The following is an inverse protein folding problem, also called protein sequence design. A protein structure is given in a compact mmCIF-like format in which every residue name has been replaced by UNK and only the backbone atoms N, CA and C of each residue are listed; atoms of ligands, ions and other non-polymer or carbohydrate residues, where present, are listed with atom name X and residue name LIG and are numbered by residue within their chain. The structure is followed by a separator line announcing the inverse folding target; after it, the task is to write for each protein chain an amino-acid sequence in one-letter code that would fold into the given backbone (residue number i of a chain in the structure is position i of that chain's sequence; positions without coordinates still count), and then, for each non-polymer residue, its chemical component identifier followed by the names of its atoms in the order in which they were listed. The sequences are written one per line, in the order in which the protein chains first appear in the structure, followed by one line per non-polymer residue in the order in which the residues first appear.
data_IF_159789249693
#
_entry.id   IF_159789249693
#
_cell.length_a   1.000
_cell.length_b   1.000
_cell.length_c   1.000
_cell.angle_alpha   90.00
_cell.angle_beta   90.00
_cell.angle_gamma   90.00
#
_symmetry.space_group_name_H-M   'P 1'
#
loop_
_entity.id
_entity.type
_entity.pdbx_description
1 polymer ?
#
# COMPACT_ATOMS: atom_id res chain seq x y z
N UNK A 1 -93.81 19.97 -2.57
CA UNK A 1 -93.00 18.59 -2.71
C UNK A 1 -91.87 19.64 -2.45
N UNK A 2 -90.88 19.37 -1.20
CA UNK A 2 -89.18 19.49 -1.15
C UNK A 2 -88.26 20.95 -1.83
N UNK A 3 -88.53 22.22 -0.44
CA UNK A 3 -87.34 22.82 -0.45
C UNK A 3 -86.45 22.34 -0.07
N UNK A 4 -84.86 22.56 -0.78
CA UNK A 4 -83.42 22.29 0.08
C UNK A 4 -82.64 23.80 0.34
N UNK A 5 -82.09 24.37 1.53
CA UNK A 5 -81.51 25.26 1.28
C UNK A 5 -79.75 24.64 1.94
N UNK A 6 -78.88 24.75 1.39
CA UNK A 6 -76.96 24.87 2.06
C UNK A 6 -76.87 25.66 1.00
N UNK A 7 -75.52 26.94 1.53
CA UNK A 7 -74.87 26.75 3.41
C UNK A 7 -73.81 27.37 2.49
N UNK A 8 -72.87 28.44 2.62
CA UNK A 8 -71.85 28.67 2.25
C UNK A 8 -70.62 28.27 3.52
N UNK A 9 -69.71 27.23 2.79
CA UNK A 9 -68.82 27.18 4.07
C UNK A 9 -67.40 27.72 3.34
N UNK A 10 -66.91 28.83 3.90
CA UNK A 10 -65.34 29.03 3.81
C UNK A 10 -64.04 28.10 4.67
N UNK A 11 -63.52 27.51 3.99
CA UNK A 11 -62.69 26.62 4.25
C UNK A 11 -61.08 27.36 4.42
N UNK A 12 -60.54 27.65 5.97
CA UNK A 12 -59.53 28.20 6.14
C UNK A 12 -58.52 27.11 5.53
N UNK A 13 -57.65 27.34 5.19
CA UNK A 13 -56.24 26.66 4.98
C UNK A 13 -55.53 26.77 6.15
N UNK A 14 -55.05 25.25 6.38
CA UNK A 14 -53.88 25.08 7.73
C UNK A 14 -52.55 25.38 6.71
N UNK A 15 -51.65 26.77 7.62
CA UNK A 15 -50.36 27.11 7.66
C UNK A 15 -49.90 26.12 7.53
N UNK A 16 -48.99 26.04 6.65
CA UNK A 16 -47.78 24.67 6.90
C UNK A 16 -46.83 25.37 7.31
N UNK A 17 -46.51 25.17 8.33
CA UNK A 17 -45.01 25.02 9.15
C UNK A 17 -44.28 24.23 8.38
N UNK A 18 -43.77 25.04 7.13
CA UNK A 18 -42.48 23.89 7.05
C UNK A 18 -41.06 24.35 8.16
N UNK A 19 -40.69 23.44 8.90
CA UNK A 19 -39.85 23.69 9.20
C UNK A 19 -38.58 23.02 9.03
N UNK A 20 -37.47 23.69 8.94
CA UNK A 20 -36.58 23.86 8.03
C UNK A 20 -35.65 22.42 8.98
N UNK A 21 -35.88 21.12 8.22
CA UNK A 21 -35.09 20.23 9.13
C UNK A 21 -33.57 20.62 8.97
N UNK A 22 -33.56 20.48 10.06
CA UNK A 22 -31.92 21.36 10.25
C UNK A 22 -31.08 20.23 9.93
N UNK A 23 -30.02 20.83 8.80
CA UNK A 23 -29.27 19.53 8.52
C UNK A 23 -28.92 18.78 9.42
N UNK A 24 -28.68 17.29 9.49
CA UNK A 24 -27.86 17.03 10.57
C UNK A 24 -26.23 17.61 10.44
N UNK A 25 -25.80 17.61 11.82
CA UNK A 25 -24.59 18.13 11.98
C UNK A 25 -22.87 16.98 11.86
N UNK A 26 -22.29 16.90 10.95
CA UNK A 26 -21.66 16.53 10.35
C UNK A 26 -20.48 16.09 11.75
N UNK A 27 -20.42 14.66 12.10
CA UNK A 27 -19.36 14.42 13.43
C UNK A 27 -18.03 15.11 13.17
N UNK A 28 -17.40 15.11 12.00
CA UNK A 28 -16.23 15.42 11.54
C UNK A 28 -16.37 15.98 9.88
N UNK A 29 -15.21 16.70 9.36
CA UNK A 29 -15.40 17.65 8.05
C UNK A 29 -13.73 17.16 7.43
N UNK A 30 -13.73 17.41 6.24
CA UNK A 30 -12.34 16.91 5.91
C UNK A 30 -12.55 18.13 4.51
N UNK A 31 -11.36 18.27 4.40
CA UNK A 31 -11.31 19.44 3.42
C UNK A 31 -9.36 19.13 2.21
N UNK A 32 -9.50 18.47 1.10
CA UNK A 32 -8.26 18.60 0.34
C UNK A 32 -8.43 19.73 -0.75
N UNK A 33 -7.25 20.34 -0.66
CA UNK A 33 -7.25 21.21 -1.92
C UNK A 33 -5.88 20.96 -2.41
N UNK A 34 -6.05 21.38 -4.19
CA UNK A 34 -4.63 21.07 -4.59
C UNK A 34 -4.18 22.57 -5.32
N UNK A 35 -3.21 22.85 -5.35
CA UNK A 35 -2.45 24.16 -4.83
C UNK A 35 -1.50 24.28 -6.04
N UNK A 36 -1.08 23.48 -7.25
CA UNK A 36 0.08 23.53 -7.96
C UNK A 36 -0.51 23.19 -9.17
N UNK A 37 -1.82 23.50 -10.07
CA UNK A 37 -2.69 22.81 -11.62
C UNK A 37 -2.76 21.94 -11.52
N UNK A 38 -1.84 20.70 -10.51
CA UNK A 38 -2.07 19.25 -11.49
C UNK A 38 -2.75 18.27 -10.62
N UNK A 39 -3.17 17.56 -11.96
CA UNK A 39 -4.55 16.55 -11.48
C UNK A 39 -4.13 15.44 -11.05
N UNK A 40 -4.49 14.91 -10.07
CA UNK A 40 -4.24 14.07 -9.54
C UNK A 40 -4.90 12.61 -9.92
N UNK A 41 -4.86 11.47 -10.27
CA UNK A 41 -6.09 10.47 -10.39
C UNK A 41 -6.21 9.87 -9.36
N UNK A 42 -7.19 8.87 -9.47
CA UNK A 42 -7.70 8.23 -7.68
C UNK A 42 -6.87 7.51 -7.17
N UNK A 43 -6.29 7.94 -6.33
CA UNK A 43 -5.46 7.82 -4.45
C UNK A 43 -6.12 7.42 -3.64
N UNK A 44 -5.26 6.99 -2.88
CA UNK A 44 -6.06 6.80 -1.07
C UNK A 44 -5.43 7.88 -0.42
N UNK A 45 -6.16 8.70 0.26
CA UNK A 45 -5.81 9.92 1.02
C UNK A 45 -6.13 9.41 2.37
N UNK A 46 -5.49 10.36 3.55
CA UNK A 46 -5.20 9.77 4.57
C UNK A 46 -5.76 11.20 5.39
N UNK A 47 -6.84 11.34 6.99
CA UNK A 47 -6.89 12.45 7.01
C UNK A 47 -6.63 11.88 8.66
N UNK A 48 -6.22 12.70 9.97
CA UNK A 48 -6.07 12.35 11.13
C UNK A 48 -7.65 13.02 11.92
N UNK A 49 -8.16 11.82 12.27
CA UNK A 49 -9.42 11.97 13.25
C UNK A 49 -9.33 12.74 14.37
N UNK A 50 -10.41 13.89 14.68
CA UNK A 50 -10.12 14.93 15.81
C UNK A 50 -10.97 14.08 17.05
N UNK A 51 -11.74 12.95 17.00
CA UNK A 51 -12.58 12.04 17.75
C UNK A 51 -12.63 10.90 17.33
N UNK A 52 -12.48 9.82 18.38
CA UNK A 52 -12.90 8.45 17.45
C UNK A 52 -13.84 8.36 17.34
N UNK A 53 -14.15 7.71 15.89
CA UNK A 53 -15.23 7.27 15.50
C UNK A 53 -15.20 5.29 15.29
N UNK A 54 -16.83 5.04 15.36
CA UNK A 54 -17.29 3.34 15.09
C UNK A 54 -17.02 3.62 13.26
N UNK A 55 -16.42 3.00 12.50
CA UNK A 55 -17.03 2.81 11.35
C UNK A 55 -18.32 1.99 10.87
N UNK A 56 -18.75 1.16 12.00
CA UNK A 56 -20.14 0.66 11.91
C UNK A 56 -21.37 1.97 12.00
N UNK A 57 -21.31 2.80 12.42
CA UNK A 57 -22.51 3.88 13.12
C UNK A 57 -22.05 4.93 12.16
N UNK A 58 -20.86 5.16 11.04
CA UNK A 58 -20.94 6.30 9.98
C UNK A 58 -20.60 5.90 9.27
N UNK A 59 -20.75 7.12 7.83
CA UNK A 59 -20.79 6.77 6.48
C UNK A 59 -20.16 8.20 6.23
N UNK A 60 -19.19 8.20 5.05
CA UNK A 60 -18.73 9.52 4.58
C UNK A 60 -19.00 10.00 3.34
N UNK A 61 -19.34 11.08 2.99
CA UNK A 61 -20.27 11.69 2.09
C UNK A 61 -19.15 12.76 1.51
N UNK A 62 -19.09 13.40 0.21
CA UNK A 62 -18.57 13.80 -0.36
C UNK A 62 -19.24 14.99 -0.93
N UNK A 63 -18.59 16.44 -1.77
CA UNK A 63 -19.32 17.35 -2.09
C UNK A 63 -20.97 17.08 -2.95
N UNK A 64 -20.81 15.96 -3.45
CA UNK A 64 -22.41 15.54 -4.21
C UNK A 64 -23.13 15.06 -3.08
N UNK A 65 -22.64 15.03 -1.89
CA UNK A 65 -23.42 13.89 -1.17
C UNK A 65 -23.67 12.42 -1.65
N UNK A 66 -22.83 11.94 -1.71
CA UNK A 66 -22.47 10.39 -2.22
C UNK A 66 -21.85 9.81 -1.51
N UNK A 67 -22.37 9.02 -0.84
CA UNK A 67 -21.41 7.93 -0.12
C UNK A 67 -19.87 7.53 -0.58
N UNK A 68 -18.87 7.94 0.18
CA UNK A 68 -17.73 7.32 -0.03
C UNK A 68 -17.17 6.48 0.78
N UNK A 69 -16.52 4.91 -0.01
CA UNK A 69 -16.26 4.10 1.31
C UNK A 69 -14.98 4.18 1.71
N UNK A 70 -15.11 4.00 2.73
CA UNK A 70 -13.99 4.18 4.33
C UNK A 70 -13.22 3.60 5.10
N UNK A 71 -12.08 3.69 5.26
CA UNK A 71 -11.54 2.64 6.45
C UNK A 71 -10.89 3.41 7.04
N UNK A 72 -11.04 2.83 8.85
CA UNK A 72 -10.32 3.31 9.67
C UNK A 72 -8.96 2.84 9.94
N UNK A 73 -7.74 3.56 9.99
CA UNK A 73 -6.87 3.04 9.60
C UNK A 73 -5.81 3.49 10.96
N UNK A 74 -4.42 2.78 10.97
CA UNK A 74 -3.69 3.67 12.12
C UNK A 74 -3.10 4.85 12.12
N UNK A 75 -2.87 6.14 12.82
CA UNK A 75 -2.59 6.92 12.61
C UNK A 75 -3.31 8.05 13.67
N UNK A 76 -2.25 9.22 14.22
CA UNK A 76 -2.77 10.14 15.43
C UNK A 76 -3.42 9.11 16.85
N UNK A 77 -3.47 10.19 17.68
CA UNK A 77 -3.73 9.42 19.07
C UNK A 77 -5.60 8.88 18.80
N UNK A 78 -6.06 9.18 17.62
CA UNK A 78 -7.88 8.86 17.56
C UNK A 78 -7.66 8.10 16.89
N UNK A 79 -6.93 7.62 16.32
CA UNK A 79 -6.55 6.91 14.51
C UNK A 79 -6.67 8.31 13.53
N UNK A 80 -7.11 7.43 12.28
CA UNK A 80 -6.80 8.45 10.66
C UNK A 80 -7.93 7.32 10.37
N UNK A 81 -9.16 7.99 8.74
CA UNK A 81 -9.82 7.83 7.73
C UNK A 81 -8.96 7.96 7.22
N UNK A 82 -9.02 6.67 6.14
CA UNK A 82 -8.41 6.17 4.75
C UNK A 82 -9.68 6.04 3.46
N UNK A 83 -9.40 6.80 2.59
CA UNK A 83 -10.85 6.46 1.26
C UNK A 83 -10.25 7.09 0.02
N UNK A 84 -10.55 6.22 -0.92
CA UNK A 84 -9.82 7.00 -2.39
C UNK A 84 -10.98 8.08 -2.61
N UNK A 85 -10.18 8.68 -3.63
CA UNK A 85 -10.79 9.74 -4.35
C UNK A 85 -9.39 10.37 -5.63
N UNK A 86 -10.01 11.01 -6.35
CA UNK A 86 -9.36 12.07 -7.47
C UNK A 86 -9.68 12.96 -7.18
N UNK A 87 -8.56 14.18 -7.62
CA UNK A 87 -8.41 15.87 -7.02
C UNK A 87 -7.81 16.47 -8.45
N UNK A 88 -8.88 17.16 -9.46
CA UNK A 88 -8.26 17.68 -10.69
C UNK A 88 -7.59 18.81 -9.90
N UNK A 89 -6.95 19.56 -10.65
CA UNK A 89 -5.78 20.92 -10.73
C UNK A 89 -6.45 22.08 -10.43
N UNK A 90 -5.77 22.50 -8.71
CA UNK A 90 -6.82 23.88 -8.39
C UNK A 90 -8.02 23.18 -7.94
N UNK A 91 -8.48 22.50 -7.66
CA UNK A 91 -9.76 21.88 -7.21
C UNK A 91 -9.80 21.80 -5.56
N UNK A 92 -10.80 21.71 -5.17
CA UNK A 92 -11.40 21.70 -3.66
C UNK A 92 -12.52 20.42 -3.40
N UNK A 93 -11.72 19.80 -2.22
CA UNK A 93 -12.92 18.77 -2.57
C UNK A 93 -13.11 18.40 -1.11
N UNK A 94 -14.27 18.34 -0.18
CA UNK A 94 -15.18 18.45 1.15
C UNK A 94 -15.76 17.19 1.24
N UNK A 95 -15.29 16.90 2.39
CA UNK A 95 -16.20 15.43 2.76
C UNK A 95 -16.27 15.69 4.37
N UNK A 96 -17.89 15.15 4.25
CA UNK A 96 -18.66 14.77 5.94
C UNK A 96 -18.90 13.43 6.20
N UNK A 97 -18.00 13.81 7.39
CA UNK A 97 -18.08 12.26 8.33
C UNK A 97 -19.97 12.09 9.10
N UNK A 98 -20.65 11.54 8.72
CA UNK A 98 -21.96 11.62 9.21
C UNK A 98 -22.25 9.99 10.06
N UNK A 99 -23.23 10.80 10.94
CA UNK A 99 -23.55 9.42 11.73
C UNK A 99 -24.83 8.62 10.55
N UNK A 100 -24.50 7.10 10.94
CA UNK A 100 -25.62 6.25 10.19
C UNK A 100 -24.57 5.25 9.54
N UNK A 101 -25.42 4.06 9.28
CA UNK A 101 -24.68 3.21 8.49
C UNK A 101 -24.75 3.40 7.23
N UNK A 102 -23.37 3.37 6.63
CA UNK A 102 -22.75 2.81 5.40
C UNK A 102 -22.93 2.04 4.61
N UNK A 103 -22.99 2.38 3.56
CA UNK A 103 -22.83 1.37 1.97
C UNK A 103 -21.62 0.37 2.19
N UNK A 104 -22.03 -0.71 1.70
CA UNK A 104 -20.84 -1.72 1.86
C UNK A 104 -19.59 -1.65 0.85
N UNK A 105 -18.62 -1.08 1.30
CA UNK A 105 -17.23 -0.90 0.13
C UNK A 105 -17.34 -2.08 -1.10
N UNK A 106 -17.45 -1.32 -2.51
CA UNK A 106 -17.29 -2.67 -3.44
C UNK A 106 -15.81 -3.16 -2.81
N UNK A 107 -15.68 -3.64 -3.86
CA UNK A 107 -14.45 -5.25 -4.56
C UNK A 107 -13.05 -4.18 -4.25
N UNK A 108 -12.23 -4.25 -2.99
CA UNK A 108 -11.04 -3.10 -3.01
C UNK A 108 -9.91 -4.37 -2.39
N UNK A 109 -9.20 -4.05 -1.54
CA UNK A 109 -8.11 -4.52 -0.83
C UNK A 109 -8.11 -5.93 -0.20
N UNK A 110 -7.99 -7.15 -0.45
CA UNK A 110 -8.51 -7.88 0.59
C UNK A 110 -7.14 -9.05 0.75
N UNK A 111 -7.52 -9.36 1.67
CA UNK A 111 -6.68 -10.53 2.70
C UNK A 111 -7.01 -11.49 2.70
N UNK A 112 -6.41 -12.30 2.11
CA UNK A 112 -6.69 -13.82 2.07
C UNK A 112 -5.94 -14.49 3.11
N UNK A 113 -6.19 -15.18 4.40
CA UNK A 113 -5.05 -16.34 5.34
C UNK A 113 -5.61 -17.41 5.36
N UNK A 114 -6.53 -18.34 4.61
CA UNK A 114 -6.47 -19.21 4.33
C UNK A 114 -5.68 -20.22 4.14
N UNK A 115 -5.06 -19.57 3.22
CA UNK A 115 -3.62 -21.17 2.30
C UNK A 115 -2.41 -21.10 3.89
N UNK A 116 -2.35 -22.56 4.28
CA UNK A 116 -1.40 -22.64 5.29
C UNK A 116 -0.05 -21.76 5.46
N UNK A 117 0.63 -21.71 4.48
CA UNK A 117 1.65 -21.53 4.07
C UNK A 117 2.33 -19.85 4.02
N UNK A 118 0.72 -18.78 4.05
CA UNK A 118 1.06 -17.80 3.38
C UNK A 118 -0.09 -16.85 3.39
N UNK A 119 -0.02 -15.66 3.78
CA UNK A 119 -1.24 -14.62 3.74
C UNK A 119 -0.79 -13.95 2.36
N UNK A 120 -2.06 -13.88 1.42
CA UNK A 120 -2.17 -12.90 0.14
C UNK A 120 -2.90 -11.82 0.48
N UNK A 121 -2.20 -10.38 0.32
CA UNK A 121 -2.77 -9.38 0.33
C UNK A 121 -2.78 -9.00 -1.47
N UNK A 122 -4.23 -8.34 -1.56
CA UNK A 122 -4.04 -7.98 -3.47
C UNK A 122 -5.15 -7.11 -3.49
N UNK A 123 -5.28 -6.36 -4.68
CA UNK A 123 -6.30 -5.38 -5.15
C UNK A 123 -6.34 -5.64 -6.20
N UNK A 124 -6.37 -6.77 -7.15
CA UNK A 124 -7.27 -6.30 -8.24
C UNK A 124 -6.33 -6.16 -9.22
N UNK A 125 -5.03 -5.15 -9.17
CA UNK A 125 -4.18 -5.26 -10.19
C UNK A 125 -3.22 -5.64 -9.77
N UNK A 126 -2.54 -5.82 -8.56
CA UNK A 126 -1.10 -6.90 -7.80
C UNK A 126 -1.47 -7.09 -6.64
N UNK A 127 -0.47 -7.80 -6.49
CA UNK A 127 -0.80 -8.29 -4.61
C UNK A 127 0.93 -8.56 -4.19
N UNK A 128 1.16 -9.23 -3.25
CA UNK A 128 2.02 -9.98 -2.03
C UNK A 128 1.31 -11.04 -1.54
N UNK A 129 2.36 -12.57 -1.65
CA UNK A 129 2.31 -12.84 -0.74
C UNK A 129 3.22 -12.78 0.20
N UNK A 130 2.79 -13.11 1.79
CA UNK A 130 3.74 -13.09 3.25
C UNK A 130 3.77 -14.19 3.86
N UNK A 131 4.99 -14.76 4.26
CA UNK A 131 5.00 -16.05 5.20
C UNK A 131 3.76 -15.92 6.42
N UNK A 132 3.48 -17.50 6.16
CA UNK A 132 2.76 -16.79 7.91
C UNK A 132 3.76 -17.96 8.83
N UNK A 133 3.74 -17.11 10.01
CA UNK A 133 4.59 -18.15 11.37
C UNK A 133 5.12 -19.31 11.12
N UNK A 134 6.40 -19.83 11.15
CA UNK A 134 6.77 -21.56 11.35
C UNK A 134 7.67 -21.40 12.38
N UNK A 135 7.52 -22.78 13.10
CA UNK A 135 8.57 -22.60 14.71
C UNK A 135 8.87 -24.18 14.33
N UNK A 136 9.94 -24.47 14.83
CA UNK A 136 11.53 -23.73 15.06
C UNK A 136 11.75 -23.17 13.22
N UNK A 137 12.10 -22.39 13.54
CA UNK A 137 13.47 -21.59 12.51
C UNK A 137 14.91 -22.02 12.38
N UNK A 138 14.42 -23.81 12.35
CA UNK A 138 15.70 -24.35 12.34
C UNK A 138 16.52 -24.53 10.91
N UNK A 139 15.84 -24.03 9.42
CA UNK A 139 15.99 -24.37 8.58
C UNK A 139 16.01 -23.01 7.55
N UNK A 140 16.61 -22.79 6.82
CA UNK A 140 16.61 -21.32 6.18
C UNK A 140 15.34 -20.33 6.03
N UNK A 141 15.40 -19.48 6.80
CA UNK A 141 14.28 -18.50 6.77
C UNK A 141 13.62 -18.16 5.63
N UNK A 142 12.28 -18.29 5.32
CA UNK A 142 11.21 -17.61 4.46
C UNK A 142 11.88 -16.29 4.10
N UNK A 143 11.89 -15.43 3.16
CA UNK A 143 11.87 -14.43 2.72
C UNK A 143 10.25 -13.78 3.00
N UNK A 144 10.73 -12.35 3.37
CA UNK A 144 9.20 -11.35 3.57
C UNK A 144 8.13 -11.18 2.36
N UNK A 145 9.16 -11.84 1.35
CA UNK A 145 7.95 -11.67 0.63
C UNK A 145 7.73 -13.08 -0.17
N UNK A 146 6.86 -14.07 -0.25
CA UNK A 146 6.68 -15.21 -1.07
C UNK A 146 6.07 -14.99 -1.98
N UNK A 147 6.22 -14.30 -2.75
CA UNK A 147 5.33 -14.80 -4.28
C UNK A 147 4.87 -13.11 -4.57
N UNK A 148 4.73 -12.55 -6.04
CA UNK A 148 3.88 -11.42 -6.29
C UNK A 148 2.89 -11.45 -7.23
N UNK A 149 1.87 -11.23 -7.63
CA UNK A 149 0.72 -11.12 -8.24
C UNK A 149 1.18 -10.56 -9.49
N UNK A 150 1.12 -10.94 -10.76
CA UNK A 150 0.73 -10.01 -11.84
C UNK A 150 -0.21 -9.69 -12.46
N UNK A 151 -0.98 -8.84 -13.38
CA UNK A 151 -2.17 -8.21 -13.39
C UNK A 151 -3.05 -8.91 -14.50
N UNK A 152 -2.50 -10.47 -14.66
CA UNK A 152 -3.41 -11.47 -15.27
C UNK A 152 -3.60 -12.53 -14.07
N UNK A 153 -3.33 -12.26 -13.05
CA UNK A 153 -4.02 -12.73 -11.95
C UNK A 153 -2.86 -14.39 -11.64
N UNK A 154 -1.85 -14.83 -12.18
CA UNK A 154 -0.60 -15.28 -11.80
C UNK A 154 -0.08 -14.78 -10.88
N UNK A 155 0.74 -15.31 -10.37
CA UNK A 155 1.56 -15.25 -9.30
C UNK A 155 3.23 -15.75 -9.23
N UNK A 156 3.84 -15.04 -9.40
CA UNK A 156 5.53 -15.39 -9.02
C UNK A 156 6.12 -16.66 -8.18
N UNK A 157 7.07 -17.51 -9.17
CA UNK A 157 7.82 -18.48 -7.85
C UNK A 157 7.81 -18.03 -6.39
N UNK A 158 8.23 -18.41 -5.40
CA UNK A 158 8.37 -18.07 -3.92
C UNK A 158 10.15 -17.93 -4.00
N UNK A 159 10.64 -16.93 -3.45
CA UNK A 159 12.20 -16.48 -3.52
C UNK A 159 12.89 -17.19 -3.04
N UNK A 160 14.21 -16.75 -3.03
CA UNK A 160 15.29 -17.56 -1.97
C UNK A 160 14.83 -17.42 -0.73
N UNK A 161 15.31 -18.24 0.20
CA UNK A 161 15.71 -18.01 1.60
C UNK A 161 15.89 -16.34 2.36
N UNK A 162 15.60 -16.08 2.84
CA UNK A 162 16.21 -15.00 3.38
C UNK A 162 17.69 -15.12 3.81
N UNK A 163 18.67 -14.22 3.54
CA UNK A 163 20.14 -14.39 4.32
C UNK A 163 20.14 -13.18 5.06
N UNK A 164 21.21 -13.08 6.41
CA UNK A 164 21.69 -12.18 7.00
C UNK A 164 22.71 -12.14 6.84
N UNK A 165 23.78 -11.18 7.20
CA UNK A 165 24.98 -10.61 6.91
C UNK A 165 25.53 -9.70 8.05
N UNK A 166 26.32 -9.84 8.84
CA UNK A 166 27.01 -8.60 9.97
C UNK A 166 27.19 -7.62 9.14
N UNK A 167 27.17 -6.93 9.55
CA UNK A 167 27.53 -5.15 9.53
C UNK A 167 29.04 -4.88 8.24
N UNK A 168 29.34 -5.43 8.40
CA UNK A 168 30.70 -6.01 7.41
C UNK A 168 30.94 -6.87 6.24
N UNK A 169 29.70 -7.58 5.78
CA UNK A 169 29.26 -8.29 4.96
C UNK A 169 30.19 -9.85 5.56
N UNK A 170 30.92 -9.92 5.97
CA UNK A 170 31.18 -11.14 6.87
C UNK A 170 30.33 -12.01 7.87
N UNK A 171 30.28 -13.16 7.35
CA UNK A 171 29.65 -14.73 8.06
C UNK A 171 28.09 -14.01 7.60
N UNK A 172 27.64 -15.56 7.43
CA UNK A 172 26.07 -15.56 7.24
C UNK A 172 25.66 -15.91 8.37
N UNK A 173 24.77 -14.82 9.06
CA UNK A 173 23.74 -15.65 10.30
C UNK A 173 22.72 -16.45 9.78
N UNK A 174 22.86 -17.97 10.34
CA UNK A 174 21.99 -19.01 9.71
C UNK A 174 21.21 -19.44 10.55
N UNK A 175 21.04 -18.60 11.58
CA UNK A 175 19.89 -18.94 12.77
C UNK A 175 18.93 -17.62 12.68
N UNK A 176 17.41 -17.41 12.86
CA UNK A 176 16.65 -16.83 13.44
C UNK A 176 16.13 -17.60 14.16
N UNK A 177 15.90 -17.06 15.30
CA UNK A 177 15.19 -17.04 17.01
C UNK A 177 13.26 -17.51 16.47
N UNK A 178 13.03 -16.47 16.17
CA UNK A 178 11.54 -16.20 15.60
C UNK A 178 10.91 -15.70 14.26
N UNK A 179 9.57 -15.67 14.18
CA UNK A 179 9.00 -14.74 13.09
C UNK A 179 7.56 -14.75 13.55
N UNK A 180 7.24 -13.65 13.83
CA UNK A 180 6.19 -13.13 13.65
C UNK A 180 5.07 -12.42 12.48
N UNK A 181 4.13 -12.67 12.03
CA UNK A 181 3.55 -12.02 11.04
C UNK A 181 2.03 -11.27 11.69
N UNK A 182 2.14 -9.94 11.47
CA UNK A 182 0.85 -9.33 11.99
C UNK A 182 0.12 -8.49 10.89
N UNK A 183 -1.54 -9.08 11.00
CA UNK A 183 -2.38 -8.13 10.23
C UNK A 183 -2.68 -6.72 10.66
N UNK A 184 -2.03 -5.37 10.84
CA UNK A 184 -2.07 -4.53 10.96
C UNK A 184 -3.25 -3.32 10.79
N UNK A 185 -3.96 -3.35 9.64
CA UNK A 185 -5.02 -2.94 9.15
C UNK A 185 -5.07 -4.34 8.07
N UNK A 186 -6.57 -4.32 8.11
CA UNK A 186 -7.36 -4.99 7.00
C UNK A 186 -8.91 -4.00 6.80
N UNK A 187 -8.83 -3.68 5.51
CA UNK A 187 -10.26 -3.71 4.89
C UNK A 187 -9.85 -2.79 3.02
N UNK A 188 -11.25 -2.66 2.60
CA UNK A 188 -11.53 -2.49 1.36
C UNK A 188 -10.43 -1.50 0.75
N UNK A 189 -10.02 -0.29 1.68
CA UNK A 189 -9.19 0.54 1.36
C UNK A 189 -7.51 0.74 1.10
N UNK A 190 -7.39 -0.09 2.39
CA UNK A 190 -5.96 -0.51 2.93
C UNK A 190 -5.51 -1.73 3.66
N UNK A 191 -4.54 -2.50 3.24
CA UNK A 191 -3.77 -3.63 4.38
C UNK A 191 -2.42 -3.40 4.23
N UNK A 192 -2.28 -3.47 5.55
CA UNK A 192 -1.20 -3.41 6.35
C UNK A 192 -0.87 -4.65 7.05
N UNK A 193 0.27 -5.62 6.76
CA UNK A 193 0.82 -6.74 6.87
C UNK A 193 2.25 -6.75 7.20
N UNK A 194 2.97 -7.02 9.03
CA UNK A 194 4.18 -6.39 9.44
C UNK A 194 4.54 -7.91 9.55
N UNK A 195 5.66 -8.24 9.43
CA UNK A 195 6.56 -9.41 9.30
C UNK A 195 7.96 -9.21 10.22
N UNK A 196 8.13 -9.80 11.20
CA UNK A 196 9.05 -9.69 12.27
C UNK A 196 10.23 -10.48 12.52
N UNK A 197 11.37 -10.55 12.34
CA UNK A 197 12.39 -11.84 12.73
C UNK A 197 12.97 -11.63 13.51
N UNK A 198 12.56 -12.21 14.60
CA UNK A 198 13.96 -12.29 15.81
C UNK A 198 15.30 -13.11 16.14
N UNK A 199 16.26 -12.33 16.05
CA UNK A 199 17.50 -13.02 15.23
C UNK A 199 18.69 -12.32 16.54
N UNK A 200 19.12 -13.78 17.22
CA UNK A 200 20.55 -13.64 17.66
C UNK A 200 21.72 -13.66 16.88
N UNK A 201 22.75 -12.66 17.04
CA UNK A 201 23.83 -13.12 16.14
C UNK A 201 25.05 -13.15 16.85
N UNK A 202 25.58 -13.87 16.18
CA UNK A 202 26.97 -14.77 16.78
C UNK A 202 28.30 -13.73 17.37
N UNK A 203 28.73 -14.01 17.89
CA UNK A 203 29.68 -13.23 18.29
C UNK A 203 31.07 -12.78 17.07
N UNK A 204 31.43 -11.34 16.43
CA UNK A 204 32.17 -11.62 15.45
C UNK A 204 33.32 -11.11 15.69
N UNK A 205 34.26 -12.12 15.13
CA UNK A 205 36.30 -11.94 15.35
C UNK A 205 36.91 -12.07 14.22
N UNK A 206 37.80 -11.32 14.07
CA UNK A 206 39.05 -11.04 12.97
C UNK A 206 39.97 -11.55 13.92
N UNK A 207 40.58 -13.02 13.18
CA UNK A 207 41.76 -13.30 14.16
C UNK A 207 41.32 -12.78 16.18
N UNK A 208 42.30 -12.68 16.71
CA UNK A 208 42.18 -12.44 17.92
C UNK A 208 41.33 -10.95 18.56
N UNK A 209 41.08 -10.46 17.58
CA UNK A 209 40.01 -8.85 17.96
C UNK A 209 38.65 -9.64 17.75
N UNK A 210 38.01 -8.84 19.04
CA UNK A 210 36.53 -9.07 19.49
C UNK A 210 36.01 -7.82 18.62
N UNK A 211 35.36 -7.77 17.48
CA UNK A 211 34.77 -7.01 16.38
C UNK A 211 33.20 -6.40 17.02
N UNK A 212 32.87 -7.77 17.31
CA UNK A 212 31.19 -7.30 17.86
C UNK A 212 30.92 -8.20 18.81
N UNK A 213 30.30 -8.02 19.77
CA UNK A 213 29.90 -9.12 20.80
C UNK A 213 28.63 -10.24 19.85
N UNK A 214 28.21 -11.24 20.56
CA UNK A 214 27.07 -11.72 21.06
C UNK A 214 25.95 -10.63 20.89
N UNK A 215 24.77 -11.22 20.37
CA UNK A 215 24.00 -9.98 20.62
C UNK A 215 22.40 -10.34 20.02
N UNK A 216 21.53 -10.07 20.31
CA UNK A 216 20.01 -9.53 19.79
C UNK A 216 20.28 -8.41 18.25
N UNK A 217 19.52 -8.83 17.53
CA UNK A 217 19.17 -8.16 16.32
C UNK A 217 18.02 -8.29 15.57
N UNK A 218 17.49 -7.54 15.19
CA UNK A 218 16.02 -7.48 14.55
C UNK A 218 16.16 -7.39 12.94
N UNK A 219 15.16 -7.68 12.40
CA UNK A 219 14.66 -7.46 10.39
C UNK A 219 12.70 -7.55 11.01
N UNK A 220 12.56 -6.57 10.61
CA UNK A 220 10.94 -5.95 10.35
C UNK A 220 10.99 -5.53 8.78
N UNK A 221 9.66 -5.96 8.22
CA UNK A 221 9.45 -5.92 7.12
C UNK A 221 7.76 -4.93 7.32
N UNK A 222 7.32 -4.20 6.43
CA UNK A 222 5.98 -3.62 6.80
C UNK A 222 5.70 -3.42 5.22
N UNK A 223 4.60 -4.24 4.91
CA UNK A 223 3.78 -4.47 3.48
C UNK A 223 2.78 -3.27 3.51
N UNK A 224 2.64 -2.58 2.39
CA UNK A 224 1.48 -1.44 2.55
C UNK A 224 0.94 -1.80 1.40
N UNK A 225 -0.66 -2.17 1.26
CA UNK A 225 -1.14 -2.21 -0.49
C UNK A 225 -2.67 -1.35 -0.31
N UNK A 226 -2.61 -0.65 -0.93
CA UNK A 226 -3.62 0.43 -1.19
C UNK A 226 -4.66 0.25 -2.50
N UNK A 227 -6.37 0.55 -2.64
CA UNK A 227 -6.74 0.08 -3.32
C UNK A 227 -6.66 1.23 -4.72
N UNK A 228 -6.71 0.42 -5.93
CA UNK A 228 -6.17 1.00 -7.04
C UNK A 228 -5.47 1.54 -7.68
N UNK A 229 -3.83 0.87 -6.88
CA UNK A 229 -2.56 1.43 -6.91
C UNK A 229 -2.17 -0.06 -7.29
N UNK A 230 -1.07 0.17 -8.82
CA UNK A 230 0.29 -1.07 -9.23
C UNK A 230 0.77 -0.94 -8.30
N UNK A 231 0.98 -0.95 -7.05
CA UNK A 231 2.13 -0.48 -6.60
C UNK A 231 2.12 -1.56 -5.03
N UNK A 232 2.82 -2.07 -4.82
CA UNK A 232 2.92 -2.69 -2.77
C UNK A 232 4.20 -1.39 -2.39
N UNK A 233 4.22 -0.57 -1.36
CA UNK A 233 4.77 -0.53 -0.89
C UNK A 233 5.37 -1.22 0.28
N UNK A 234 6.56 -1.57 0.74
CA UNK A 234 7.65 -2.47 0.95
C UNK A 234 8.93 -1.31 2.06
N UNK A 235 8.49 -1.12 2.92
CA UNK A 235 9.64 -0.63 4.68
C UNK A 235 10.10 -1.23 4.97
N UNK A 236 11.38 -1.47 5.16
CA UNK A 236 12.07 -2.61 6.10
C UNK A 236 13.11 -1.64 6.92
N UNK A 237 13.27 -2.15 8.24
CA UNK A 237 14.12 -1.77 9.09
C UNK A 237 14.97 -2.86 9.60
N UNK A 238 16.37 -2.39 9.87
CA UNK A 238 17.04 -3.89 10.22
C UNK A 238 18.22 -3.35 10.74
N UNK A 239 18.92 -4.07 11.73
CA UNK A 239 20.57 -3.77 12.16
C UNK A 239 21.47 -4.80 11.54
N UNK A 240 21.06 -5.42 10.30
CA UNK A 240 21.72 -6.24 9.56
C UNK A 240 21.56 -5.90 8.21
N UNK A 241 22.67 -6.47 7.49
CA UNK A 241 22.23 -6.84 6.12
C UNK A 241 22.12 -7.99 5.53
N UNK A 242 20.50 -7.86 4.51
CA UNK A 242 19.76 -8.77 4.60
C UNK A 242 19.81 -8.99 2.46
N UNK A 243 19.54 -10.15 2.47
CA UNK A 243 19.48 -10.65 0.72
C UNK A 243 18.87 -11.54 0.55
N UNK A 244 17.74 -11.80 -0.31
CA UNK A 244 16.85 -12.31 -1.03
C UNK A 244 16.54 -11.97 -2.19
N UNK A 245 16.27 -13.45 -3.05
CA UNK A 245 16.07 -12.74 -4.26
C UNK A 245 14.61 -13.15 -4.83
N UNK A 246 13.71 -12.68 -5.76
CA UNK A 246 12.90 -13.45 -6.18
C UNK A 246 12.89 -13.30 -8.04
N UNK A 247 12.14 -14.19 -8.37
CA UNK A 247 12.04 -14.07 -10.24
C UNK A 247 10.48 -13.39 -10.66
N UNK A 248 10.82 -12.56 -11.12
CA UNK A 248 9.65 -11.83 -11.84
C UNK A 248 9.37 -12.34 -13.41
N UNK A 249 10.88 -12.69 -13.88
CA UNK A 249 10.82 -13.23 -15.12
C UNK A 249 9.23 -13.72 -15.89
N UNK A 250 8.95 -14.56 -15.40
CA UNK A 250 7.49 -15.72 -15.89
C UNK A 250 6.51 -14.78 -15.98
N UNK A 251 6.14 -13.54 -15.45
CA UNK A 251 4.46 -12.67 -15.65
C UNK A 251 5.57 -11.65 -16.39
N UNK A 252 6.71 -10.87 -16.23
CA UNK A 252 7.20 -9.49 -17.11
C UNK A 252 7.72 -10.37 -18.39
N UNK A 253 8.93 -10.63 -18.52
CA UNK A 253 9.81 -11.24 -19.49
C UNK A 253 10.28 -9.51 -20.34
N UNK A 254 10.87 -9.08 -19.52
CA UNK A 254 11.66 -7.68 -19.61
C UNK A 254 12.15 -8.01 -20.90
N UNK A 255 12.13 -7.07 -21.98
CA UNK A 255 12.89 -7.28 -23.80
C UNK A 255 13.79 -5.98 -22.94
N UNK A 256 14.00 -5.07 -22.22
CA UNK A 256 14.42 -4.03 -22.19
C UNK A 256 14.56 -3.48 -20.64
N UNK A 257 15.69 -3.21 -20.62
CA UNK A 257 16.19 -1.81 -19.28
C UNK A 257 16.79 -0.62 -19.70
N UNK A 258 16.97 -0.13 -18.14
CA UNK A 258 17.53 1.50 -18.04
C UNK A 258 18.51 1.43 -17.10
N UNK A 259 19.21 1.91 -17.39
CA UNK A 259 20.24 2.00 -15.98
C UNK A 259 21.20 3.75 -16.25
N UNK A 260 21.68 3.91 -15.32
CA UNK A 260 22.57 5.10 -14.94
C UNK A 260 24.01 4.88 -14.68
N UNK A 261 24.69 4.83 -15.75
CA UNK A 261 25.98 4.26 -16.00
C UNK A 261 27.09 5.08 -16.17
N UNK A 262 28.29 5.26 -15.94
CA UNK A 262 29.70 5.84 -16.48
C UNK A 262 29.92 6.28 -18.10
N UNK A 263 29.56 5.34 -18.59
CA UNK A 263 29.47 5.13 -20.57
C UNK A 263 29.01 3.30 -21.21
N UNK A 264 28.65 3.49 -21.88
CA UNK A 264 29.10 2.14 -22.50
C UNK A 264 30.17 2.29 -23.12
N UNK A 265 30.59 0.89 -23.96
CA UNK A 265 31.76 0.51 -24.66
C UNK A 265 30.96 0.47 -26.11
N UNK A 266 29.86 -0.22 -26.02
CA UNK A 266 29.21 -0.35 -27.42
C UNK A 266 27.62 -0.39 -27.29
N UNK A 267 26.31 0.06 -28.41
CA UNK A 267 25.24 0.33 -28.51
C UNK A 267 24.63 -1.19 -27.80
N UNK A 268 24.82 -2.04 -27.74
CA UNK A 268 24.20 -3.03 -27.27
C UNK A 268 24.30 -3.43 -26.02
N UNK A 269 25.59 -2.68 -25.15
CA UNK A 269 25.33 -2.89 -24.16
C UNK A 269 25.06 -0.98 -23.17
N UNK A 270 24.68 -0.55 -24.10
CA UNK A 270 23.83 0.69 -23.55
C UNK A 270 23.67 1.83 -24.55
N UNK A 271 22.25 2.37 -25.13
CA UNK A 271 22.59 3.41 -26.15
C UNK A 271 21.45 4.47 -25.50
N UNK A 272 21.40 5.55 -25.99
CA UNK A 272 20.06 6.42 -25.82
C UNK A 272 19.39 5.90 -27.00
N UNK A 273 17.96 7.12 -26.98
CA UNK A 273 17.19 6.55 -27.61
C UNK A 273 17.44 6.79 -29.40
N UNK A 274 18.23 7.69 -29.41
CA UNK A 274 18.28 7.50 -30.94
C UNK A 274 19.44 6.23 -31.47
N UNK A 275 19.80 5.94 -31.08
CA UNK A 275 20.60 4.09 -30.64
C UNK A 275 21.83 4.50 -30.82
N UNK A 276 22.56 5.38 -30.21
CA UNK A 276 24.10 5.97 -30.37
C UNK A 276 24.34 5.06 -29.00
N UNK A 277 25.67 5.10 -28.71
CA UNK A 277 26.39 4.51 -27.99
C UNK A 277 26.15 5.17 -26.55
N UNK A 278 25.61 5.00 -25.67
CA UNK A 278 25.86 5.50 -24.23
C UNK A 278 26.80 6.33 -24.01
N UNK A 279 26.86 7.98 -23.96
CA UNK A 279 28.18 8.34 -23.73
C UNK A 279 28.63 8.29 -22.49
N UNK A 280 30.22 8.61 -22.45
CA UNK A 280 31.13 9.44 -21.16
C UNK A 280 30.49 10.17 -20.51
N UNK A 281 30.36 10.32 -19.04
CA UNK A 281 29.73 10.96 -18.21
C UNK A 281 29.78 12.19 -18.39
N UNK A 282 31.35 12.87 -18.62
CA UNK A 282 31.19 14.72 -18.53
C UNK A 282 30.49 14.68 -20.05
N UNK A 283 30.10 14.18 -20.84
CA UNK A 283 29.35 14.42 -22.31
C UNK A 283 27.37 13.95 -22.16
N UNK A 284 27.39 14.07 -21.18
CA UNK A 284 26.12 13.05 -20.67
C UNK A 284 25.16 14.39 -20.36
N UNK A 285 23.23 14.97 -20.73
CA UNK A 285 22.84 15.41 -20.15
C UNK A 285 21.83 14.55 -19.28
N UNK A 286 21.10 14.89 -18.47
CA UNK A 286 20.53 13.74 -17.46
C UNK A 286 19.93 12.48 -17.99
N UNK A 287 20.39 11.74 -18.73
CA UNK A 287 19.79 10.35 -19.52
C UNK A 287 20.13 9.18 -19.15
N UNK A 288 19.28 8.12 -19.34
CA UNK A 288 19.63 6.68 -18.52
C UNK A 288 19.88 6.27 -20.41
N UNK A 289 20.85 5.31 -20.17
CA UNK A 289 20.97 3.93 -21.11
C UNK A 289 20.14 3.07 -21.48
N UNK A 290 19.88 2.61 -22.64
CA UNK A 290 18.94 1.66 -22.91
C UNK A 290 19.89 0.52 -22.97
N UNK A 291 19.64 -0.71 -22.70
CA UNK A 291 19.95 -1.88 -23.58
C UNK A 291 18.96 -3.07 -23.81
N UNK A 292 18.79 -3.35 -24.92
CA UNK A 292 17.62 -4.66 -24.89
C UNK A 292 18.42 -5.68 -24.36
N UNK A 293 17.04 -6.88 -23.89
CA UNK A 293 17.66 -8.03 -23.15
C UNK A 293 17.50 -8.77 -24.07
N UNK A 294 18.83 -9.49 -24.62
CA UNK A 294 19.01 -10.83 -25.51
C UNK A 294 18.78 -12.05 -24.44
N UNK A 295 18.34 -12.60 -24.44
CA UNK A 295 18.12 -14.12 -22.94
C UNK A 295 18.62 -15.42 -23.99
N UNK A 296 18.79 -14.96 -25.41
CA UNK A 296 19.29 -16.32 -25.93
C UNK A 296 21.28 -16.12 -25.80
N UNK A 297 21.42 -14.95 -25.54
CA UNK A 297 23.07 -15.12 -24.77
C UNK A 297 22.90 -15.41 -23.06
N UNK A 298 23.81 -15.91 -22.63
CA UNK A 298 24.22 -16.32 -21.06
C UNK A 298 24.88 -15.26 -20.57
#
# INVERSE_FOLDING_TARGET
MQHLVIGLVLATQPAFHVVAAQEPKPQQAFTLKEHFGVSHAEQVVVFELREKVDPRECRLLDDASREVPFQIVEGGPQGSIAFCMDLPGNATRAFKLMRGRGSKAPDGVKVDESHPDHIEIVNGLTGVRVPKVYAPLSSTPKAPIQGVRFRNGSWSPAGTPLKFRNSNNEGEITRVDAMTVTVKEKGPVRAVVEVKYAITCPELTYGALKVRPAGAAHYTTTFTLERGQPSVLIETDTDLYSTFSLSLYGGVRPTQLRYCGSNSSEPKYGRIEDGSKYPVVHSRPAMDAIVDLDYAQP
#
